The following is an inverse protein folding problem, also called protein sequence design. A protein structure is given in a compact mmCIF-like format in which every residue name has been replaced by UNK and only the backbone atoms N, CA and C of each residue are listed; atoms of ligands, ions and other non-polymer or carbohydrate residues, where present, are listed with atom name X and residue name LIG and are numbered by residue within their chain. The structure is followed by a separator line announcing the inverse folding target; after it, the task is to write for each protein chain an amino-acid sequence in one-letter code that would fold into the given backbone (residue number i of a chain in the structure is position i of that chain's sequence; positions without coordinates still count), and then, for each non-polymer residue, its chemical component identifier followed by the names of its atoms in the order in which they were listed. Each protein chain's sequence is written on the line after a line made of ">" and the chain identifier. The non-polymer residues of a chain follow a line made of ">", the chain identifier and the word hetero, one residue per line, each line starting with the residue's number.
data_IF_253833468491
#
_entry.id   IF_253833468491
#
_cell.length_a   1.000
_cell.length_b   1.000
_cell.length_c   1.000
_cell.angle_alpha   90.00
_cell.angle_beta   90.00
_cell.angle_gamma   90.00
#
_symmetry.space_group_name_H-M   'P 1'
#
loop_
_entity.id
_entity.type
_entity.pdbx_description
1 polymer ?
#
# COMPACT_ATOMS: atom_id res chain seq x y z
N UNK A 1 12.22 -9.24 21.36
CA UNK A 1 12.57 -8.68 20.57
C UNK A 1 12.52 -9.12 18.80
N UNK A 2 12.23 -8.34 18.34
CA UNK A 2 12.23 -8.22 16.51
C UNK A 2 13.38 -8.22 15.88
N UNK A 3 13.42 -9.18 14.95
CA UNK A 3 13.93 -9.19 14.17
C UNK A 3 13.95 -8.24 13.09
N UNK A 4 14.94 -7.44 12.11
CA UNK A 4 14.87 -6.80 10.69
C UNK A 4 13.50 -6.98 10.50
N UNK A 5 12.84 -5.71 10.12
CA UNK A 5 11.75 -6.02 9.20
C UNK A 5 12.33 -6.24 7.64
N UNK A 6 11.15 -6.92 6.89
CA UNK A 6 11.58 -7.38 5.45
C UNK A 6 11.15 -6.32 5.38
N UNK A 7 11.35 -5.91 3.57
CA UNK A 7 10.73 -4.89 3.46
C UNK A 7 10.84 -5.38 1.48
N UNK A 8 9.84 -5.06 0.78
CA UNK A 8 9.47 -5.71 -0.74
C UNK A 8 9.59 -4.68 -1.46
N UNK A 9 10.12 -5.22 -2.65
CA UNK A 9 10.54 -4.43 -3.97
C UNK A 9 8.58 -4.20 -4.58
N UNK A 10 8.71 -3.39 -5.44
CA UNK A 10 7.28 -2.83 -6.16
C UNK A 10 7.17 -3.88 -6.75
N UNK A 11 8.12 -4.64 -7.75
CA UNK A 11 7.73 -5.79 -8.43
C UNK A 11 7.28 -6.97 -6.94
N UNK A 12 7.81 -7.11 -5.75
CA UNK A 12 7.16 -8.18 -5.17
C UNK A 12 5.80 -7.61 -4.47
N UNK A 13 5.43 -6.98 -4.68
CA UNK A 13 4.17 -6.01 -4.16
C UNK A 13 3.20 -6.38 -5.00
N UNK A 14 3.81 -6.46 -6.57
CA UNK A 14 2.70 -6.77 -7.71
C UNK A 14 2.40 -8.23 -7.62
N UNK A 15 3.45 -8.91 -7.30
CA UNK A 15 3.29 -9.93 -7.77
C UNK A 15 2.33 -11.02 -6.55
N UNK A 16 2.39 -10.80 -5.01
CA UNK A 16 2.07 -10.82 -4.22
C UNK A 16 -0.05 -10.70 -4.34
N UNK A 17 -0.02 -9.32 -4.48
CA UNK A 17 -1.34 -8.67 -4.52
C UNK A 17 -2.10 -8.56 -5.79
N UNK A 18 -1.23 -9.15 -6.78
CA UNK A 18 -1.70 -9.33 -8.22
C UNK A 18 -2.36 -7.89 -9.07
N UNK A 19 -1.54 -6.53 -8.31
CA UNK A 19 -2.34 -5.24 -8.93
C UNK A 19 -0.88 -4.95 -9.88
N UNK A 20 -1.55 -4.11 -10.64
CA UNK A 20 -0.51 -3.33 -11.61
C UNK A 20 0.27 -2.80 -11.06
N UNK A 21 1.69 -2.18 -11.73
CA UNK A 21 2.89 -1.15 -11.15
C UNK A 21 1.90 -0.04 -11.06
N UNK A 22 1.29 0.45 -12.00
CA UNK A 22 0.92 1.98 -12.29
C UNK A 22 -0.42 1.62 -11.01
N UNK A 23 -1.17 0.51 -10.63
CA UNK A 23 -2.34 0.72 -9.24
C UNK A 23 -1.41 1.20 -7.72
N UNK A 24 -0.65 0.53 -7.81
CA UNK A 24 0.42 0.36 -6.63
C UNK A 24 0.81 1.75 -6.66
N UNK A 25 1.35 2.17 -7.45
CA UNK A 25 1.80 3.83 -7.44
C UNK A 25 0.66 4.79 -7.23
N UNK A 26 -0.18 4.81 -7.87
CA UNK A 26 -1.63 5.82 -7.72
C UNK A 26 -2.25 5.53 -6.51
N UNK A 27 -1.70 4.10 -5.75
CA UNK A 27 -2.15 4.49 -4.17
C UNK A 27 -1.30 4.61 -3.30
N UNK A 28 0.01 4.66 -3.67
CA UNK A 28 0.87 5.46 -2.88
C UNK A 28 1.24 6.70 -3.07
N UNK A 29 0.24 7.74 -4.44
CA UNK A 29 0.25 9.07 -4.72
C UNK A 29 -0.94 9.71 -3.46
N UNK A 30 -1.98 8.45 -3.78
CA UNK A 30 -2.89 8.71 -3.04
C UNK A 30 -2.81 8.67 -1.68
N UNK A 31 -2.15 8.58 -0.78
CA UNK A 31 -1.57 8.32 0.32
C UNK A 31 -2.37 7.13 1.26
N UNK A 32 -2.76 6.14 0.04
CA UNK A 32 -3.41 5.20 0.38
C UNK A 32 -2.60 4.09 1.25
N UNK A 33 -1.36 4.32 0.83
CA UNK A 33 -0.40 2.94 1.05
C UNK A 33 1.23 3.59 1.29
N UNK A 34 1.79 3.34 2.00
CA UNK A 34 3.16 4.29 2.30
C UNK A 34 4.22 3.20 1.95
N UNK A 35 5.07 3.81 1.49
CA UNK A 35 6.58 2.96 1.15
C UNK A 35 7.26 3.24 2.45
N UNK A 36 8.19 2.25 3.31
CA UNK A 36 8.66 1.85 4.70
C UNK A 36 9.91 2.86 3.91
N UNK A 37 10.85 2.58 3.07
CA UNK A 37 11.80 3.27 2.64
C UNK A 37 12.04 3.51 1.12
N UNK A 38 13.34 4.15 0.70
CA UNK A 38 13.75 4.14 -0.69
C UNK A 38 15.25 3.67 -0.86
N UNK A 39 15.32 3.45 -1.41
CA UNK A 39 16.72 2.93 -1.72
C UNK A 39 17.62 3.85 -2.15
N UNK A 40 19.14 3.55 -2.38
CA UNK A 40 19.88 4.57 -3.18
C UNK A 40 19.85 5.16 -4.30
N UNK A 41 19.25 4.76 -5.11
CA UNK A 41 18.67 4.53 -6.90
C UNK A 41 16.97 5.79 -6.54
N UNK A 42 16.73 5.43 -5.20
CA UNK A 42 15.34 6.12 -5.15
C UNK A 42 13.60 5.29 -5.50
N UNK A 43 13.86 3.84 -5.39
CA UNK A 43 13.23 2.93 -5.79
C UNK A 43 12.43 2.53 -4.07
N UNK A 44 10.90 2.60 -4.72
CA UNK A 44 10.09 2.29 -3.28
C UNK A 44 10.07 1.15 -2.41
N UNK A 45 10.67 0.69 -1.18
CA UNK A 45 10.45 -0.32 -0.32
C UNK A 45 9.10 0.05 0.38
N UNK A 46 8.49 -1.42 0.30
CA UNK A 46 7.03 -1.73 1.37
C UNK A 46 7.54 -2.43 2.39
N UNK A 47 6.76 -2.14 3.49
CA UNK A 47 6.34 -3.33 4.63
C UNK A 47 5.68 -3.64 4.20
N UNK A 48 5.51 -5.30 5.45
CA UNK A 48 4.71 -6.27 5.50
C UNK A 48 3.13 -5.67 5.30
N UNK A 49 3.08 -4.94 6.51
CA UNK A 49 1.87 -3.72 6.47
C UNK A 49 1.16 -3.87 5.47
N UNK A 50 2.14 -3.54 4.23
CA UNK A 50 1.37 -2.70 3.18
C UNK A 50 0.02 -3.75 2.31
N UNK A 51 0.04 -5.58 2.97
CA UNK A 51 -0.80 -6.46 2.44
C UNK A 51 -2.02 -6.57 2.57
N UNK A 52 -1.90 -5.94 4.03
CA UNK A 52 -3.05 -6.12 4.88
C UNK A 52 -3.79 -4.70 4.32
N UNK A 53 -2.67 -3.83 4.02
CA UNK A 53 -3.80 -2.15 3.62
C UNK A 53 -4.47 -2.34 2.16
N UNK A 54 -3.70 -3.26 1.24
CA UNK A 54 -4.08 -3.42 0.20
C UNK A 54 -5.27 -4.43 0.03
N UNK A 55 -5.55 -5.13 0.68
CA UNK A 55 -6.50 -6.42 1.06
C UNK A 55 -7.61 -5.64 1.54
N UNK A 56 -7.13 -4.41 2.58
CA UNK A 56 -8.46 -3.34 3.14
C UNK A 56 -9.05 -2.71 1.90
N UNK A 57 -8.00 -2.30 1.33
CA UNK A 57 -8.59 -1.12 -0.19
C UNK A 57 -9.58 -2.07 -0.94
N UNK A 58 -9.25 -3.45 -1.12
CA UNK A 58 -10.31 -4.18 -2.36
C UNK A 58 -11.30 -4.54 -1.84
N UNK A 59 -11.57 -5.02 -0.21
CA UNK A 59 -12.41 -4.93 0.36
C UNK A 59 -13.71 -3.77 0.39
N UNK A 60 -13.06 -2.73 0.63
CA UNK A 60 -13.68 -1.43 0.29
C UNK A 60 -14.42 -1.32 -1.18
N UNK A 61 -13.55 -1.08 -1.87
CA UNK A 61 -14.06 -0.81 -2.93
C UNK A 61 -14.52 -1.98 -3.86
N UNK A 62 -15.59 -3.24 -3.14
CA UNK A 62 -16.52 -3.83 -3.44
C UNK A 62 -17.99 -3.29 -3.05
N UNK A 63 -17.65 -2.44 -2.18
CA UNK A 63 -19.06 -1.75 -1.35
C UNK A 63 -19.34 -0.38 -1.99
N UNK A 64 -17.91 0.54 -2.52
CA UNK A 64 -17.66 1.64 -2.63
C UNK A 64 -16.83 2.69 -3.13
N UNK A 65 -17.07 3.27 -4.02
CA UNK A 65 -16.45 4.43 -5.49
C UNK A 65 -15.36 4.39 -4.46
N UNK A 66 -14.47 4.84 -5.19
CA UNK A 66 -12.95 5.16 -4.66
C UNK A 66 -12.40 6.04 -3.54
N UNK A 67 -13.54 7.25 -4.02
CA UNK A 67 -13.48 8.55 -3.58
C UNK A 67 -13.98 8.50 -1.91
N UNK A 68 -14.68 7.22 -1.76
CA UNK A 68 -15.11 7.15 -0.90
C UNK A 68 -14.49 6.08 0.21
N UNK A 69 -13.25 5.55 -0.80
CA UNK A 69 -12.59 4.52 0.26
C UNK A 69 -11.49 5.36 0.63
N UNK A 70 -10.73 6.35 -0.46
CA UNK A 70 -10.14 7.38 0.42
C UNK A 70 -10.21 8.01 1.85
N UNK A 71 -11.69 8.69 1.46
CA UNK A 71 -11.99 9.20 2.70
C UNK A 71 -12.12 8.56 3.96
N UNK A 72 -12.57 6.97 3.48
CA UNK A 72 -12.52 6.23 5.02
C UNK A 72 -11.17 5.82 5.75
N UNK A 73 -10.22 5.79 4.23
CA UNK A 73 -8.92 5.65 5.32
C UNK A 73 -8.26 7.02 5.74
N UNK A 74 -8.32 8.10 5.08
CA UNK A 74 -7.97 9.13 5.59
C UNK A 74 -8.64 9.25 7.15
N UNK A 75 -9.48 9.03 7.59
CA UNK A 75 -10.57 8.92 8.75
C UNK A 75 -10.01 8.26 9.32
N UNK A 76 -9.31 6.95 9.13
CA UNK A 76 -8.78 6.13 10.27
C UNK A 76 -7.53 6.41 10.39
N UNK A 77 -6.63 6.96 9.50
CA UNK A 77 -5.55 6.89 9.87
C UNK A 77 -5.17 8.66 10.55
N UNK A 78 -5.86 9.28 10.89
CA UNK A 78 -6.01 10.62 11.86
C UNK A 78 -6.07 9.87 13.07
N UNK A 79 -6.53 9.16 13.43
CA UNK A 79 -6.56 8.39 15.19
C UNK A 79 -5.05 8.63 15.54
#
# INVERSE_FOLDING_TARGET
>A
MEGPKKLYKIGEVMKYSGLSRQTIHNYTMMGLIHEAERTGSGHRLYGEDVFARLEKIKMLRLHRPMREVIETLRKEDKK
#
